data_IF_047546827825
#
_entry.id   IF_047546827825
#
_cell.length_a   1.000
_cell.length_b   1.000
_cell.length_c   1.000
_cell.angle_alpha   90.00
_cell.angle_beta   90.00
_cell.angle_gamma   90.00
#
_symmetry.space_group_name_H-M   'P 1'
#
loop_
_entity.id
_entity.type
_entity.pdbx_description
1 polymer ?
#
# COMPACT_ATOMS: atom_id res chain seq x y z
N UNK A 1 20.26 -13.66 10.90
CA UNK A 1 19.34 -13.04 10.36
C UNK A 1 17.96 -13.60 9.55
N UNK A 2 17.94 -15.09 9.97
CA UNK A 2 17.11 -16.35 9.83
C UNK A 2 15.75 -16.21 10.42
N UNK A 3 15.58 -16.27 11.77
CA UNK A 3 14.66 -15.99 12.81
C UNK A 3 13.43 -15.34 12.53
N UNK A 4 13.61 -14.21 11.79
CA UNK A 4 12.59 -13.83 11.07
C UNK A 4 11.77 -14.30 10.32
N UNK A 5 12.46 -14.67 9.24
CA UNK A 5 11.54 -15.85 8.15
C UNK A 5 10.66 -16.70 8.97
N UNK A 6 11.30 -17.55 9.97
CA UNK A 6 10.34 -18.48 10.31
C UNK A 6 9.09 -18.19 11.42
N UNK A 7 9.33 -17.07 12.02
CA UNK A 7 8.27 -16.72 12.70
C UNK A 7 7.21 -15.93 11.66
N UNK A 8 7.53 -15.56 10.55
CA UNK A 8 6.77 -15.10 9.83
C UNK A 8 5.96 -15.91 8.92
N UNK A 9 6.61 -17.55 8.70
CA UNK A 9 6.19 -18.19 8.01
C UNK A 9 5.38 -19.44 9.22
N UNK A 10 5.15 -19.43 10.56
CA UNK A 10 4.70 -19.65 11.66
C UNK A 10 3.64 -19.09 11.57
N UNK A 11 3.00 -17.73 11.50
CA UNK A 11 1.88 -16.55 12.02
C UNK A 11 1.33 -16.73 10.94
N UNK A 12 1.87 -17.05 9.42
CA UNK A 12 1.11 -17.09 8.29
C UNK A 12 0.46 -18.31 8.79
N UNK A 13 0.48 -19.83 9.07
CA UNK A 13 0.32 -20.90 9.42
C UNK A 13 -1.05 -20.58 10.22
N UNK A 14 -0.72 -20.01 11.13
CA UNK A 14 -1.88 -20.03 12.33
C UNK A 14 -3.21 -19.29 11.90
N UNK A 15 -2.78 -18.05 10.90
CA UNK A 15 -3.67 -17.02 10.32
C UNK A 15 -4.83 -18.09 9.36
N UNK A 16 -4.24 -18.38 8.10
CA UNK A 16 -4.39 -19.95 7.35
C UNK A 16 -5.70 -20.94 8.52
N UNK A 17 -5.25 -21.09 9.15
CA UNK A 17 -5.97 -22.12 10.14
C UNK A 17 -7.24 -21.49 10.57
N UNK A 18 -7.08 -20.33 11.21
CA UNK A 18 -8.33 -19.68 11.74
C UNK A 18 -9.41 -19.24 10.73
N UNK A 19 -8.67 -18.82 9.79
CA UNK A 19 -9.47 -18.74 8.49
C UNK A 19 -10.51 -19.54 7.60
N UNK A 20 -9.91 -20.55 8.14
CA UNK A 20 -10.05 -22.04 6.95
C UNK A 20 -11.63 -22.47 7.13
N UNK A 21 -12.13 -22.06 8.14
CA UNK A 21 -13.44 -22.01 8.08
C UNK A 21 -14.55 -21.09 8.07
N UNK A 22 -14.11 -20.04 7.70
CA UNK A 22 -14.56 -18.92 7.52
C UNK A 22 -14.78 -18.20 6.03
N UNK A 23 -15.61 -18.94 4.61
CA UNK A 23 -15.36 -18.46 3.41
C UNK A 23 -15.23 -17.30 3.01
N UNK A 24 -16.42 -16.76 3.97
CA UNK A 24 -16.49 -14.88 3.62
C UNK A 24 -15.70 -14.48 3.30
N UNK A 25 -15.23 -14.47 4.81
CA UNK A 25 -13.78 -13.34 4.89
C UNK A 25 -12.19 -14.11 3.69
N UNK A 26 -12.46 -15.64 3.72
CA UNK A 26 -11.69 -15.69 2.83
C UNK A 26 -11.76 -15.55 0.90
N UNK A 27 -13.26 -15.25 0.89
CA UNK A 27 -13.54 -14.75 -0.31
C UNK A 27 -13.34 -12.98 -0.51
N UNK A 28 -13.34 -12.40 1.16
CA UNK A 28 -13.36 -11.04 0.84
C UNK A 28 -11.63 -10.99 0.45
N UNK A 29 -10.91 -11.65 0.80
CA UNK A 29 -9.58 -11.69 1.27
C UNK A 29 -9.19 -11.79 -0.59
N UNK A 30 -9.60 -12.72 -1.43
CA UNK A 30 -9.29 -12.87 -2.43
C UNK A 30 -9.71 -11.93 -3.40
N UNK A 31 -11.17 -11.38 -3.26
CA UNK A 31 -11.63 -9.90 -4.01
C UNK A 31 -10.08 -8.90 -3.32
N UNK A 32 -10.39 -8.65 -2.43
CA UNK A 32 -9.52 -7.76 -2.43
C UNK A 32 -7.56 -7.88 -2.82
N UNK A 33 -7.17 -8.71 -2.51
CA UNK A 33 -6.10 -9.16 -3.66
C UNK A 33 -6.25 -9.30 -5.01
N UNK A 34 -7.61 -9.22 -5.51
CA UNK A 34 -7.49 -9.52 -7.08
C UNK A 34 -7.67 -7.75 -7.22
N UNK A 35 -8.21 -6.87 -6.65
CA UNK A 35 -8.33 -5.66 -6.56
C UNK A 35 -7.33 -4.91 -6.70
N UNK A 36 -6.04 -5.18 -5.45
CA UNK A 36 -4.96 -4.58 -5.65
C UNK A 36 -4.23 -4.80 -6.56
N UNK A 37 -4.23 -6.06 -7.17
CA UNK A 37 -3.34 -6.35 -8.37
C UNK A 37 -3.55 -5.65 -9.59
N UNK A 38 -4.95 -5.25 -10.02
CA UNK A 38 -5.86 -4.91 -11.14
C UNK A 38 -5.60 -3.56 -11.35
N UNK A 39 -5.36 -2.58 -9.73
CA UNK A 39 -4.51 -1.33 -9.85
C UNK A 39 -3.17 -1.31 -10.23
N UNK A 40 -2.36 -2.18 -9.24
CA UNK A 40 -1.05 -2.55 -10.19
C UNK A 40 -0.99 -2.60 -11.63
N UNK A 41 -1.85 -3.14 -12.19
CA UNK A 41 -1.38 -3.78 -13.08
C UNK A 41 -2.28 -2.13 -14.52
N UNK A 42 -3.21 -1.19 -14.04
CA UNK A 42 -3.65 -0.82 -14.88
C UNK A 42 -2.73 0.84 -14.49
N UNK A 43 -1.87 0.83 -13.60
CA UNK A 43 -0.72 1.88 -13.31
C UNK A 43 0.56 2.14 -14.06
N UNK A 44 0.82 0.29 -14.55
CA UNK A 44 1.74 -0.06 -14.94
C UNK A 44 2.17 0.49 -16.16
N UNK A 45 0.33 0.05 -16.86
CA UNK A 45 -0.08 0.55 -18.51
C UNK A 45 -0.14 1.96 -18.63
N UNK A 46 -0.20 2.89 -17.60
CA UNK A 46 -0.77 4.21 -17.78
C UNK A 46 0.16 5.07 -16.82
N UNK A 47 1.67 4.43 -17.45
CA UNK A 47 3.00 5.52 -16.79
C UNK A 47 3.01 6.65 -17.84
N UNK A 48 3.06 7.93 -16.74
CA UNK A 48 3.03 9.07 -17.04
C UNK A 48 4.35 8.59 -17.74
N UNK A 49 4.92 9.85 -19.11
CA UNK A 49 5.94 9.73 -19.54
C UNK A 49 7.15 10.65 -19.45
N UNK A 50 6.75 12.20 -18.44
CA UNK A 50 6.99 12.87 -17.71
C UNK A 50 7.20 13.19 -16.67
N UNK A 51 7.90 14.22 -15.85
CA UNK A 51 7.77 14.44 -14.38
C UNK A 51 5.91 15.51 -14.77
N UNK A 52 5.14 14.79 -13.78
CA UNK A 52 3.72 15.56 -13.92
C UNK A 52 3.81 16.67 -12.10
N UNK A 53 2.94 17.43 -11.82
CA UNK A 53 2.31 18.04 -10.67
C UNK A 53 1.44 17.29 -10.74
N UNK A 54 1.05 17.12 -9.26
CA UNK A 54 -0.34 16.69 -8.61
C UNK A 54 -0.55 17.14 -7.55
N UNK A 55 -1.74 17.51 -7.04
CA UNK A 55 -2.29 18.02 -5.68
C UNK A 55 -2.92 16.55 -5.13
N UNK A 56 -2.82 16.55 -3.85
CA UNK A 56 -3.61 16.08 -2.53
C UNK A 56 -3.97 16.12 -1.83
N UNK A 57 -4.93 16.99 -1.09
CA UNK A 57 -5.54 17.21 0.39
C UNK A 57 -5.09 15.96 1.35
N UNK A 58 -4.57 16.24 2.45
CA UNK A 58 -4.45 15.08 3.35
C UNK A 58 -4.32 15.98 4.84
N UNK A 59 -5.39 14.89 5.74
CA UNK A 59 -4.87 15.32 6.78
C UNK A 59 -3.62 14.94 7.38
N UNK A 60 -3.06 15.37 8.26
CA UNK A 60 -1.65 14.98 8.57
C UNK A 60 -1.33 15.53 10.41
N UNK A 61 -1.12 15.36 11.22
CA UNK A 61 -0.51 15.23 12.59
C UNK A 61 0.46 16.45 12.30
N UNK A 62 0.99 16.87 13.47
CA UNK A 62 2.08 18.31 13.63
C UNK A 62 3.53 16.86 13.00
N UNK A 63 3.93 16.23 13.63
CA UNK A 63 4.29 14.80 13.68
C UNK A 63 5.20 14.59 12.01
N UNK A 64 3.51 14.31 11.38
CA UNK A 64 3.95 13.68 10.16
C UNK A 64 4.35 14.71 8.99
N UNK A 65 3.64 15.99 9.45
CA UNK A 65 4.31 17.06 8.67
C UNK A 65 5.44 17.82 8.63
N UNK A 66 6.12 17.82 9.75
CA UNK A 66 7.99 18.14 10.17
C UNK A 66 8.66 16.64 9.80
N UNK A 67 7.94 15.15 9.65
CA UNK A 67 8.95 13.95 9.21
C UNK A 67 8.95 14.58 7.22
N UNK A 68 8.04 15.26 6.74
CA UNK A 68 7.73 15.51 5.59
C UNK A 68 8.35 16.75 5.13
N UNK A 69 8.83 17.51 5.70
CA UNK A 69 9.56 18.71 5.82
C UNK A 69 11.05 18.90 5.38
N UNK A 70 11.51 17.53 6.35
CA UNK A 70 12.90 17.33 6.86
C UNK A 70 13.25 16.27 5.80
N UNK A 71 12.51 15.50 4.72
CA UNK A 71 12.41 14.95 3.58
C UNK A 71 12.51 15.71 2.23
N UNK A 72 12.42 16.96 2.36
CA UNK A 72 12.54 18.30 1.12
C UNK A 72 13.74 17.60 0.38
N UNK A 73 14.07 17.65 -0.80
CA UNK A 73 14.96 17.22 -2.03
C UNK A 73 15.61 16.19 -1.54
N UNK A 74 14.33 15.23 -0.96
CA UNK A 74 14.88 13.35 -0.62
C UNK A 74 13.77 12.70 -1.62
N UNK A 75 13.90 11.27 -2.46
CA UNK A 75 12.49 10.60 -2.47
C UNK A 75 11.93 9.81 -1.43
N UNK A 76 10.65 10.05 -1.36
CA UNK A 76 9.91 9.31 -0.34
C UNK A 76 9.01 7.77 -0.69
N UNK A 77 9.16 6.82 -0.69
CA UNK A 77 8.14 5.95 -0.37
C UNK A 77 6.99 5.39 0.29
N UNK A 78 5.91 4.96 -0.16
CA UNK A 78 4.71 4.33 0.70
C UNK A 78 4.53 3.05 0.03
N UNK A 79 3.92 2.37 1.33
CA UNK A 79 3.64 0.88 1.19
C UNK A 79 1.82 1.10 0.38
N UNK A 80 1.26 1.94 -0.04
CA UNK A 80 -0.09 2.77 -0.71
C UNK A 80 0.29 3.06 -1.91
N UNK A 81 -1.25 3.73 -2.59
CA UNK A 81 -1.67 4.09 -3.56
C UNK A 81 -1.92 5.85 -3.54
N UNK A 82 -1.63 7.31 -4.03
CA UNK A 82 -1.97 7.85 -3.71
C UNK A 82 -3.02 8.43 -4.68
N UNK A 83 -4.36 8.60 -4.65
CA UNK A 83 -5.39 9.91 -5.49
C UNK A 83 -4.97 11.09 -5.47
N UNK A 84 -5.15 11.42 -5.93
CA UNK A 84 -4.70 13.35 -6.46
C UNK A 84 -5.49 13.80 -7.59
N UNK A 85 -5.42 15.04 -7.95
CA UNK A 85 -5.78 15.73 -9.02
C UNK A 85 -5.00 16.36 -9.28
N UNK A 86 -5.00 16.59 -10.79
CA UNK A 86 -4.03 18.09 -11.77
C UNK A 86 -4.91 19.59 -11.32
N UNK A 87 -5.75 19.44 -10.60
CA UNK A 87 -6.26 20.87 -10.23
C UNK A 87 -6.02 20.74 -8.92
N UNK A 88 -5.82 21.86 -8.48
CA UNK A 88 -5.65 22.78 -7.36
C UNK A 88 -6.59 22.98 -6.32
#
# INVERSE_FOLDING_TARGET
MESSSNEKQELIALFKQQYKNNPIELKLLKNLKMAIHQIDQYGENNKCSSFIHVYQAQLMSKEEIEILKNSIGNFVSMNSFLSTSLNQ
#
